data_IF_739312807678
#
_entry.id   IF_739312807678
#
_cell.length_a   1.000
_cell.length_b   1.000
_cell.length_c   1.000
_cell.angle_alpha   90.00
_cell.angle_beta   90.00
_cell.angle_gamma   90.00
#
_symmetry.space_group_name_H-M   'P 1'
#
loop_
_entity.id
_entity.type
_entity.pdbx_description
1 polymer ?
#
# COMPACT_ATOMS: atom_id res chain seq x y z
N UNK A 1 -8.56 -18.58 5.79
CA UNK A 1 -10.21 -18.09 4.59
C UNK A 1 -9.31 -18.25 3.36
N UNK A 2 -7.99 -17.62 3.36
CA UNK A 2 -7.37 -17.61 1.60
C UNK A 2 -7.82 -19.15 1.28
N UNK A 3 -7.37 -19.83 1.45
CA UNK A 3 -8.27 -21.08 1.12
C UNK A 3 -8.95 -21.59 0.55
N UNK A 4 -10.18 -20.82 1.70
CA UNK A 4 -11.85 -20.88 1.22
C UNK A 4 -12.03 -19.94 -0.44
N UNK A 5 -11.27 -18.72 -0.61
CA UNK A 5 -11.39 -17.76 -1.81
C UNK A 5 -10.40 -18.38 -3.07
N UNK A 6 -9.53 -19.44 -2.65
CA UNK A 6 -9.04 -20.38 -3.71
C UNK A 6 -9.81 -21.22 -3.59
N UNK A 7 -10.68 -22.17 -3.25
CA UNK A 7 -11.38 -23.47 -3.52
C UNK A 7 -12.63 -22.79 -4.46
N UNK A 8 -13.02 -21.88 -3.94
CA UNK A 8 -14.01 -20.74 -4.80
C UNK A 8 -13.69 -20.56 -6.47
N UNK A 9 -12.80 -20.66 -6.47
CA UNK A 9 -12.16 -19.87 -7.54
C UNK A 9 -11.49 -21.02 -8.71
N UNK A 10 -10.82 -22.02 -7.82
CA UNK A 10 -10.49 -22.80 -8.75
C UNK A 10 -11.14 -23.94 -9.54
N UNK A 11 -12.70 -24.14 -8.87
CA UNK A 11 -13.65 -25.32 -10.08
C UNK A 11 -13.58 -24.39 -11.65
N UNK A 12 -13.15 -23.30 -11.82
CA UNK A 12 -13.14 -23.07 -13.11
C UNK A 12 -11.48 -22.52 -13.58
N UNK A 13 -10.35 -22.84 -12.79
CA UNK A 13 -9.11 -23.02 -13.35
C UNK A 13 -8.79 -24.58 -13.91
N UNK A 14 -8.87 -24.28 -15.27
CA UNK A 14 -7.99 -25.51 -16.39
C UNK A 14 -9.71 -26.16 -17.26
N UNK A 15 -10.54 -25.39 -16.61
CA UNK A 15 -11.97 -25.71 -17.63
C UNK A 15 -12.60 -24.20 -17.53
N UNK A 16 -12.24 -23.88 -19.20
CA UNK A 16 -12.86 -22.45 -19.52
C UNK A 16 -11.73 -21.16 -19.44
N UNK A 17 -12.22 -20.71 -18.90
CA UNK A 17 -11.63 -19.07 -19.03
C UNK A 17 -10.50 -19.06 -17.45
N UNK A 18 -10.05 -20.01 -16.50
CA UNK A 18 -9.19 -19.54 -16.06
C UNK A 18 -8.13 -20.37 -16.10
N UNK A 19 -6.72 -19.91 -16.35
CA UNK A 19 -5.57 -20.62 -16.92
C UNK A 19 -4.86 -20.96 -15.40
N UNK A 20 -4.39 -20.32 -14.84
CA UNK A 20 -3.95 -20.39 -13.48
C UNK A 20 -4.14 -19.55 -12.28
N UNK A 21 -4.36 -20.30 -10.89
CA UNK A 21 -4.19 -19.21 -9.78
C UNK A 21 -2.92 -19.31 -9.03
N UNK A 22 -2.52 -17.93 -8.48
CA UNK A 22 -1.21 -18.19 -7.92
C UNK A 22 -2.03 -17.14 -6.75
N UNK A 23 -1.93 -18.09 -5.46
CA UNK A 23 -2.12 -17.06 -4.34
C UNK A 23 -0.79 -17.10 -3.21
N UNK A 24 -0.95 -15.63 -2.90
CA UNK A 24 0.17 -15.57 -1.87
C UNK A 24 -0.31 -14.40 -0.65
N UNK A 25 0.04 -15.35 0.57
CA UNK A 25 -0.26 -14.96 2.19
C UNK A 25 0.65 -14.74 3.03
N UNK A 26 1.64 -13.91 3.28
CA UNK A 26 1.10 -12.51 3.10
C UNK A 26 1.44 -11.83 1.26
N UNK A 27 1.15 -10.45 1.67
CA UNK A 27 1.39 -10.04 0.08
C UNK A 27 2.55 -9.88 0.08
N UNK A 28 2.43 -9.03 -1.60
CA UNK A 28 4.29 -8.30 -1.53
C UNK A 28 4.42 -7.12 -1.24
N UNK A 29 5.66 -6.70 -1.16
CA UNK A 29 5.93 -4.96 -0.46
C UNK A 29 5.61 -4.62 0.88
N UNK A 30 4.48 -3.73 0.87
CA UNK A 30 4.08 -3.09 2.07
C UNK A 30 3.05 -4.25 2.33
N UNK A 31 2.58 -4.82 2.03
CA UNK A 31 1.49 -6.30 2.38
C UNK A 31 2.36 -7.53 2.91
N UNK A 32 3.58 -7.23 2.76
CA UNK A 32 4.54 -8.96 2.86
C UNK A 32 4.34 -8.79 4.45
N UNK A 33 4.48 -7.37 5.16
CA UNK A 33 4.32 -7.40 6.44
C UNK A 33 3.08 -7.58 7.46
N UNK A 34 2.16 -8.00 6.27
CA UNK A 34 0.61 -8.26 7.04
C UNK A 34 0.32 -9.58 6.95
N UNK A 35 -0.09 -10.03 7.83
CA UNK A 35 0.27 -11.47 7.88
C UNK A 35 -1.74 -11.57 7.60
N UNK A 36 -2.55 -10.52 7.50
CA UNK A 36 -3.65 -10.31 7.56
C UNK A 36 -4.60 -10.22 6.34
N UNK A 37 -3.56 -9.91 5.50
CA UNK A 37 -3.68 -9.42 4.25
C UNK A 37 -2.81 -10.23 2.66
N UNK A 38 -3.53 -10.37 1.72
CA UNK A 38 -2.96 -11.33 0.78
C UNK A 38 -3.22 -11.00 -0.38
N UNK A 39 -2.47 -11.02 -1.89
CA UNK A 39 -3.81 -11.32 -3.06
C UNK A 39 -3.67 -12.43 -3.93
N UNK A 40 -4.26 -12.68 -4.23
CA UNK A 40 -4.84 -13.58 -5.43
C UNK A 40 -4.34 -13.35 -6.71
N UNK A 41 -3.72 -13.97 -7.74
CA UNK A 41 -3.47 -13.14 -9.41
C UNK A 41 -4.08 -14.77 -10.20
N UNK A 42 -5.29 -13.53 -10.64
CA UNK A 42 -6.19 -14.75 -11.59
C UNK A 42 -5.70 -14.61 -13.19
N UNK A 43 -4.96 -15.73 -13.80
CA UNK A 43 -4.45 -15.85 -14.97
C UNK A 43 -5.61 -16.30 -15.80
N UNK A 44 -6.30 -15.69 -16.59
CA UNK A 44 -7.14 -15.71 -17.77
C UNK A 44 -6.85 -16.62 -18.50
N UNK A 45 -7.25 -17.17 -19.52
CA UNK A 45 -6.87 -17.50 -21.18
C UNK A 45 -7.09 -16.49 -22.05
N UNK A 46 -5.85 -17.14 -23.44
CA UNK A 46 -6.28 -15.87 -23.91
C UNK A 46 -7.34 -15.40 -24.92
N UNK A 47 -7.50 -14.27 -25.43
CA UNK A 47 -8.63 -13.54 -25.49
C UNK A 47 -9.16 -14.52 -26.69
N UNK A 48 -8.71 -15.30 -27.78
CA UNK A 48 -8.91 -16.29 -28.57
C UNK A 48 -9.64 -17.63 -27.90
N UNK A 49 -9.63 -18.10 -26.83
CA UNK A 49 -9.82 -19.42 -26.33
C UNK A 49 -10.92 -18.55 -25.34
N UNK A 50 -11.26 -17.84 -24.87
CA UNK A 50 -12.98 -17.55 -23.87
C UNK A 50 -13.48 -16.47 -24.60
N UNK A 51 -14.95 -16.81 -24.33
CA UNK A 51 -16.49 -16.18 -25.00
C UNK A 51 -16.66 -14.75 -24.28
N UNK A 52 -15.72 -14.59 -22.95
CA UNK A 52 -16.55 -13.37 -21.98
C UNK A 52 -15.21 -12.35 -21.74
N UNK A 53 -15.55 -11.07 -21.90
CA UNK A 53 -14.77 -9.82 -21.47
C UNK A 53 -14.18 -10.28 -19.85
N UNK A 54 -12.97 -9.77 -19.69
CA UNK A 54 -12.38 -9.73 -18.28
C UNK A 54 -13.25 -9.28 -17.29
N UNK A 55 -14.03 -8.18 -17.64
CA UNK A 55 -14.72 -7.35 -16.62
C UNK A 55 -15.86 -7.98 -16.37
N UNK A 56 -16.76 -8.98 -17.34
CA UNK A 56 -17.71 -9.81 -16.67
C UNK A 56 -17.40 -11.11 -15.98
N UNK A 57 -16.36 -11.59 -16.16
CA UNK A 57 -15.85 -12.35 -15.43
C UNK A 57 -15.53 -11.88 -13.74
N UNK A 58 -14.08 -10.70 -13.82
CA UNK A 58 -14.46 -9.79 -12.47
C UNK A 58 -15.62 -9.29 -11.54
N UNK A 59 -16.89 -9.30 -12.51
CA UNK A 59 -18.20 -8.66 -11.51
C UNK A 59 -18.98 -10.47 -10.87
N UNK A 60 -18.77 -11.14 -11.52
CA UNK A 60 -18.98 -12.64 -11.39
C UNK A 60 -18.66 -12.98 -10.12
N UNK A 61 -17.13 -12.86 -10.16
CA UNK A 61 -16.24 -13.56 -9.24
C UNK A 61 -16.38 -12.92 -8.05
N UNK A 62 -16.33 -10.85 -8.04
CA UNK A 62 -16.96 -10.44 -6.97
C UNK A 62 -18.12 -10.61 -6.14
N UNK A 63 -18.90 -11.55 -6.70
CA UNK A 63 -20.45 -11.69 -6.03
C UNK A 63 -19.70 -13.05 -5.02
N UNK A 64 -19.30 -13.97 -5.68
CA UNK A 64 -18.56 -15.26 -5.41
C UNK A 64 -17.81 -15.03 -3.86
N UNK A 65 -16.54 -14.15 -4.37
CA UNK A 65 -15.42 -13.78 -2.95
C UNK A 65 -16.42 -12.99 -2.01
N UNK A 66 -17.01 -12.10 -2.34
CA UNK A 66 -17.91 -11.33 -1.32
C UNK A 66 -18.94 -12.01 -0.60
N UNK A 67 -19.54 -13.70 -0.46
CA UNK A 67 -20.11 -14.16 0.21
C UNK A 67 -18.83 -15.02 1.11
N UNK A 68 -17.32 -14.86 1.31
CA UNK A 68 -16.82 -15.50 2.24
C UNK A 68 -16.52 -14.20 3.56
N UNK A 69 -17.55 -15.15 4.84
CA UNK A 69 -17.61 -14.24 5.85
C UNK A 69 -15.82 -13.78 6.53
N UNK A 70 -15.55 -13.09 6.94
CA UNK A 70 -14.53 -12.57 7.74
C UNK A 70 -13.19 -12.31 6.54
N UNK A 71 -13.66 -11.77 5.27
CA UNK A 71 -12.47 -11.21 4.62
C UNK A 71 -13.09 -10.67 3.52
N UNK A 72 -12.72 -9.48 3.44
CA UNK A 72 -12.83 -8.23 2.42
C UNK A 72 -11.51 -8.08 1.62
N UNK A 73 -12.27 -9.05 -0.24
CA UNK A 73 -11.54 -9.05 -1.09
C UNK A 73 -12.27 -8.33 -1.92
N UNK A 74 -11.42 -7.94 -2.92
CA UNK A 74 -12.00 -7.19 -4.01
C UNK A 74 -10.86 -7.67 -5.78
N UNK A 75 -11.65 -7.97 -6.74
CA UNK A 75 -11.13 -8.06 -7.90
C UNK A 75 -11.01 -6.52 -8.14
N UNK A 76 -9.61 -6.64 -8.82
CA UNK A 76 -9.04 -5.46 -9.43
C UNK A 76 -8.25 -6.07 -11.34
N UNK A 77 -9.07 -5.38 -12.30
CA UNK A 77 -8.36 -5.52 -13.51
C UNK A 77 -7.09 -4.56 -13.34
N UNK A 78 -5.90 -4.85 -13.65
CA UNK A 78 -4.45 -4.35 -14.25
C UNK A 78 -4.83 -3.84 -15.07
N UNK A 79 -4.76 -2.24 -15.36
CA UNK A 79 -4.67 -1.21 -16.72
C UNK A 79 -4.10 -1.45 -17.35
N UNK A 80 -4.05 -0.91 -18.86
CA UNK A 80 -3.29 -1.35 -19.59
C UNK A 80 -2.35 -0.95 -20.12
N UNK A 81 -2.56 0.34 -19.74
CA UNK A 81 -1.13 1.62 -19.40
C UNK A 81 -0.68 1.26 -17.72
N UNK A 82 0.26 1.34 -17.45
CA UNK A 82 0.60 1.41 -15.58
C UNK A 82 1.27 2.58 -15.67
N UNK A 83 0.97 3.38 -15.08
CA UNK A 83 1.26 4.55 -14.46
C UNK A 83 1.79 4.60 -12.97
N UNK A 84 1.48 3.62 -12.36
CA UNK A 84 2.10 3.02 -10.92
C UNK A 84 1.52 2.00 -9.77
N UNK A 85 1.69 1.00 -10.80
CA UNK A 85 1.00 -0.30 -10.17
C UNK A 85 -0.37 -0.16 -9.70
N UNK A 86 -0.58 -1.39 -8.54
CA UNK A 86 -2.47 -1.91 -8.69
C UNK A 86 -2.50 -0.52 -7.16
N UNK A 87 -2.08 0.65 -7.19
CA UNK A 87 -2.67 1.31 -6.16
C UNK A 87 -3.54 2.34 -6.75
N UNK A 88 -3.99 3.41 -5.48
CA UNK A 88 -5.60 4.13 -5.52
C UNK A 88 -4.61 5.25 -6.15
N UNK A 89 -5.61 5.84 -7.46
CA UNK A 89 -4.94 7.00 -7.70
C UNK A 89 -4.80 8.21 -7.35
N UNK A 90 -5.58 8.41 -6.08
CA UNK A 90 -4.91 9.73 -4.70
C UNK A 90 -4.52 8.71 -3.76
N UNK A 91 -3.02 9.39 -3.84
CA UNK A 91 -1.81 9.34 -2.95
C UNK A 91 -1.49 10.64 -2.19
N UNK A 92 -1.94 10.31 -1.39
CA UNK A 92 -1.77 11.80 -0.57
C UNK A 92 -1.24 11.78 0.73
N UNK A 93 0.34 11.96 1.05
CA UNK A 93 1.33 11.80 2.07
C UNK A 93 1.11 12.74 3.19
N UNK A 94 0.79 12.62 4.75
CA UNK A 94 0.39 13.43 5.51
C UNK A 94 2.08 13.09 6.10
N UNK A 95 3.26 14.53 6.53
CA UNK A 95 4.56 14.46 6.81
C UNK A 95 4.11 15.00 8.52
N UNK A 96 5.01 14.30 9.80
CA UNK A 96 4.96 14.88 11.08
C UNK A 96 5.89 14.15 11.42
N UNK A 97 6.33 14.79 12.99
CA UNK A 97 7.45 14.60 13.99
C UNK A 97 7.76 13.73 14.36
N UNK A 98 6.26 13.25 14.96
CA UNK A 98 5.90 11.47 15.48
C UNK A 98 4.56 10.89 15.14
N UNK A 99 4.96 9.57 15.03
CA UNK A 99 3.74 8.54 14.97
C UNK A 99 2.64 9.21 15.39
N UNK A 100 2.42 9.30 16.58
CA UNK A 100 1.64 9.95 17.79
C UNK A 100 0.46 10.91 16.75
N UNK A 101 1.18 11.81 16.53
CA UNK A 101 0.70 13.20 15.92
C UNK A 101 0.20 12.41 14.67
N UNK A 102 0.86 11.99 13.85
CA UNK A 102 0.32 11.31 12.69
C UNK A 102 -1.02 10.28 12.70
N UNK A 103 -0.87 9.61 13.81
CA UNK A 103 -2.03 8.48 14.01
C UNK A 103 -3.48 9.53 14.60
N UNK A 104 -3.36 11.22 15.44
CA UNK A 104 -4.33 11.51 15.24
C UNK A 104 -4.68 12.70 14.18
N UNK A 105 -3.72 13.23 13.49
CA UNK A 105 -3.97 13.46 12.34
C UNK A 105 -4.62 12.27 10.81
N UNK A 106 -4.13 11.69 10.65
CA UNK A 106 -4.99 10.24 10.18
C UNK A 106 -6.46 10.64 10.45
N UNK A 107 -7.09 10.36 11.69
CA UNK A 107 -8.18 9.85 11.94
C UNK A 107 -8.81 11.11 11.50
N UNK A 108 -8.51 12.14 11.68
CA UNK A 108 -9.50 13.83 11.72
C UNK A 108 -9.20 13.66 9.98
N UNK A 109 -8.30 12.88 9.33
CA UNK A 109 -8.58 13.84 7.34
C UNK A 109 -9.35 12.54 7.18
N UNK A 110 -9.37 11.55 7.88
CA UNK A 110 -10.15 10.65 7.39
C UNK A 110 -11.89 10.91 7.70
N UNK A 111 -11.85 11.35 8.31
CA UNK A 111 -13.33 11.63 8.95
C UNK A 111 -14.10 12.77 8.01
N UNK A 112 -13.32 13.78 7.76
CA UNK A 112 -13.27 14.73 6.87
C UNK A 112 -13.27 14.70 5.50
N UNK A 113 -12.69 13.44 5.03
CA UNK A 113 -12.48 12.86 3.67
C UNK A 113 -13.70 11.93 3.88
N UNK A 114 -14.17 11.16 4.51
CA UNK A 114 -15.61 10.48 4.08
C UNK A 114 -16.46 11.31 4.04
N UNK A 115 -16.58 12.54 4.45
CA UNK A 115 -17.71 13.22 3.84
C UNK A 115 -18.31 13.49 2.63
N UNK A 116 -16.80 13.71 1.89
CA UNK A 116 -16.87 14.01 0.14
C UNK A 116 -17.35 13.02 -0.31
N UNK A 117 -18.52 12.59 -1.25
CA UNK A 117 -19.61 11.62 -2.15
C UNK A 117 -18.49 11.11 -3.45
N UNK A 118 -17.37 12.17 -3.52
CA UNK A 118 -16.62 11.63 -4.65
C UNK A 118 -14.98 10.76 -4.02
N UNK A 119 -15.02 10.50 -3.02
CA UNK A 119 -13.84 9.83 -2.41
C UNK A 119 -14.63 8.51 -1.49
N UNK A 120 -14.11 7.62 -2.28
CA UNK A 120 -14.63 6.25 -1.85
C UNK A 120 -13.04 5.33 -1.11
N UNK A 121 -13.64 4.40 -0.42
CA UNK A 121 -12.33 3.46 -0.18
C UNK A 121 -10.90 3.83 0.93
N UNK A 122 -11.22 5.13 1.57
CA UNK A 122 -10.20 5.96 2.02
C UNK A 122 -9.37 5.13 3.27
N UNK A 123 -8.07 4.67 2.84
CA UNK A 123 -7.48 3.44 3.47
C UNK A 123 -6.48 4.63 3.78
N UNK A 124 -5.17 3.90 4.99
CA UNK A 124 -3.94 4.02 5.33
C UNK A 124 -2.96 3.63 5.48
N UNK A 125 -2.13 3.55 5.37
CA UNK A 125 -0.53 3.19 5.79
C UNK A 125 -0.11 2.89 7.33
N UNK A 126 -0.32 3.47 8.26
CA UNK A 126 -0.58 3.42 9.62
C UNK A 126 -1.78 2.85 10.32
N UNK A 127 -2.08 1.36 9.94
CA UNK A 127 -3.11 0.72 10.78
C UNK A 127 -2.36 0.16 11.86
N UNK A 128 -2.94 0.28 13.54
CA UNK A 128 -2.54 -0.17 14.50
C UNK A 128 -3.74 -1.66 14.58
N UNK A 129 -3.42 -2.38 13.58
CA UNK A 129 -4.32 -4.17 13.45
C UNK A 129 -3.16 -5.08 13.84
N UNK A 130 -1.98 -4.70 14.13
CA UNK A 130 -1.38 -5.77 14.74
C UNK A 130 -0.97 -5.93 16.35
N UNK A 131 -1.60 -7.05 16.56
CA UNK A 131 -1.63 -7.32 18.19
C UNK A 131 -0.16 -7.70 18.53
N UNK A 132 0.10 -7.12 19.56
CA UNK A 132 1.82 -7.48 19.53
C UNK A 132 2.10 -7.19 21.17
N UNK A 133 2.71 -8.54 21.57
CA UNK A 133 2.90 -8.34 22.86
C UNK A 133 4.53 -7.50 23.43
N UNK A 134 3.72 -6.40 24.45
CA UNK A 134 5.20 -5.69 24.35
C UNK A 134 5.73 -6.23 25.96
N UNK A 135 7.06 -6.87 26.09
CA UNK A 135 7.56 -7.69 27.29
C UNK A 135 8.44 -6.24 27.67
N UNK A 136 8.13 -6.21 29.47
CA UNK A 136 9.47 -5.40 29.88
C UNK A 136 10.20 -6.03 31.14
N UNK A 137 11.08 -6.48 31.07
CA UNK A 137 12.27 -6.68 31.22
C UNK A 137 11.82 -5.53 33.13
N UNK A 138 11.91 -6.29 34.06
CA UNK A 138 12.58 -5.81 35.40
C UNK A 138 13.78 -5.97 35.61
N UNK A 139 14.74 -5.18 35.34
CA UNK A 139 15.84 -5.32 35.57
C UNK A 139 16.69 -5.48 36.82
N UNK A 140 16.17 -4.67 37.79
CA UNK A 140 16.18 -4.75 39.66
C UNK A 140 16.17 -6.40 39.73
N UNK A 141 14.65 -6.58 39.53
CA UNK A 141 14.56 -8.43 40.46
C UNK A 141 14.83 -9.26 39.27
N UNK A 142 15.52 -8.91 38.09
CA UNK A 142 16.55 -9.94 37.44
C UNK A 142 17.87 -9.63 37.85
N UNK A 143 18.52 -9.09 38.10
CA UNK A 143 19.82 -8.47 38.70
C UNK A 143 19.87 -9.52 40.62
N UNK A 144 18.64 -8.80 40.91
CA UNK A 144 18.24 -10.16 42.67
C UNK A 144 18.37 -11.26 42.92
N UNK A 145 17.31 -11.81 41.69
CA UNK A 145 17.49 -13.45 41.25
C UNK A 145 18.26 -14.03 40.64
N UNK A 146 19.62 -13.10 40.41
CA UNK A 146 21.20 -13.29 39.17
C UNK A 146 20.95 -14.15 38.08
N UNK A 147 19.57 -13.35 37.72
CA UNK A 147 18.89 -13.73 35.85
C UNK A 147 19.77 -12.25 35.32
N UNK A 148 20.70 -12.86 33.93
CA UNK A 148 20.89 -11.63 33.11
C UNK A 148 19.41 -11.30 32.37
N UNK A 149 19.58 -10.26 31.34
CA UNK A 149 18.64 -9.37 30.82
C UNK A 149 18.69 -10.52 29.51
N UNK A 150 19.92 -10.37 29.19
CA UNK A 150 20.46 -11.58 27.54
C UNK A 150 19.48 -12.94 27.84
N UNK A 151 19.65 -13.56 28.85
CA UNK A 151 19.23 -15.27 29.08
C UNK A 151 17.97 -14.93 28.87
N UNK A 152 16.96 -13.89 29.85
CA UNK A 152 15.46 -13.54 29.37
C UNK A 152 15.33 -13.76 27.98
N UNK A 153 16.20 -12.39 26.90
CA UNK A 153 16.09 -12.47 26.08
C UNK A 153 16.00 -13.21 24.99
N UNK A 154 17.19 -14.01 24.95
CA UNK A 154 17.21 -15.23 24.37
C UNK A 154 16.70 -16.55 24.54
N UNK A 155 15.91 -16.47 25.81
CA UNK A 155 14.80 -17.75 26.11
C UNK A 155 13.41 -17.41 25.45
N UNK A 156 13.06 -16.17 25.68
CA UNK A 156 12.06 -15.58 24.49
C UNK A 156 11.66 -15.44 23.40
N UNK A 157 13.27 -15.28 22.65
CA UNK A 157 13.05 -15.13 21.77
C UNK A 157 13.57 -16.44 20.94
N UNK A 158 13.52 -17.66 21.80
CA UNK A 158 14.17 -19.08 21.64
C UNK A 158 12.78 -19.48 20.98
N UNK A 159 11.35 -19.45 22.37
CA UNK A 159 10.43 -20.20 22.34
C UNK A 159 9.62 -19.37 21.68
N UNK A 160 9.49 -18.26 21.67
CA UNK A 160 8.17 -16.77 21.15
C UNK A 160 8.41 -16.60 19.55
N UNK A 161 10.09 -16.44 19.32
CA UNK A 161 10.44 -15.53 17.87
C UNK A 161 11.08 -16.84 17.01
N UNK A 162 11.16 -17.90 17.14
CA UNK A 162 12.11 -19.13 16.64
C UNK A 162 13.89 -18.65 16.43
N UNK A 163 14.87 -18.84 17.13
CA UNK A 163 15.84 -18.65 17.51
C UNK A 163 16.73 -19.59 15.93
N UNK A 164 16.92 -19.00 15.06
CA UNK A 164 18.49 -19.82 14.72
C UNK A 164 19.53 -20.15 15.06
N UNK A 165 19.74 -21.39 15.61
CA UNK A 165 21.15 -21.56 16.28
C UNK A 165 22.18 -21.77 15.56
N UNK A 166 22.20 -23.07 14.43
CA UNK A 166 23.45 -23.21 13.63
C UNK A 166 22.99 -23.68 12.20
N UNK A 167 23.76 -24.35 11.78
CA UNK A 167 23.24 -24.23 10.36
C UNK A 167 23.59 -26.21 9.86
N UNK A 168 23.63 -27.27 9.06
CA UNK A 168 23.85 -28.08 9.18
C UNK A 168 24.08 -28.21 7.49
N UNK A 169 24.66 -29.17 6.81
CA UNK A 169 25.11 -29.47 5.19
C UNK A 169 24.96 -30.66 5.29
N UNK A 170 23.94 -30.95 4.21
CA UNK A 170 23.33 -31.99 3.75
C UNK A 170 23.23 -32.18 2.35
N UNK A 171 23.67 -32.95 1.19
CA UNK A 171 24.03 -33.30 -0.48
C UNK A 171 24.32 -31.66 -0.73
N UNK A 172 25.37 -31.36 -0.64
CA UNK A 172 26.10 -29.99 -0.62
C UNK A 172 24.85 -28.63 -0.52
N UNK A 173 23.86 -28.38 0.07
CA UNK A 173 23.14 -27.31 0.40
C UNK A 173 23.34 -27.39 2.03
N UNK A 174 23.08 -26.23 2.54
CA UNK A 174 23.45 -25.60 3.66
C UNK A 174 21.32 -25.73 4.19
N UNK A 175 21.14 -25.93 5.37
CA UNK A 175 20.05 -25.82 5.84
C UNK A 175 19.98 -25.24 7.49
N UNK A 176 19.47 -24.23 7.75
CA UNK A 176 18.95 -24.20 9.10
C UNK A 176 18.62 -24.86 10.04
N UNK A 177 19.33 -24.72 11.05
CA UNK A 177 18.50 -25.32 12.55
C UNK A 177 17.52 -24.22 13.13
N UNK A 178 16.21 -24.33 13.12
CA UNK A 178 15.35 -23.34 13.67
C UNK A 178 14.71 -24.02 15.49
N UNK A 179 15.31 -23.31 16.71
CA UNK A 179 14.90 -23.30 17.58
C UNK A 179 13.79 -22.89 18.14
N UNK A 180 12.29 -23.76 18.60
CA UNK A 180 11.60 -22.72 18.76
C UNK A 180 10.76 -24.02 19.29
N UNK A 181 9.51 -23.22 20.27
CA UNK A 181 8.08 -23.67 21.27
C UNK A 181 7.42 -24.23 20.26
N UNK A 182 6.29 -25.77 20.83
CA UNK A 182 5.40 -25.99 20.35
C UNK A 182 4.75 -24.81 19.91
N UNK A 183 3.90 -25.34 18.72
CA UNK A 183 2.76 -24.33 18.44
C UNK A 183 1.50 -24.24 19.75
N UNK A 184 0.93 -25.28 20.46
CA UNK A 184 0.45 -25.10 21.50
C UNK A 184 0.91 -24.17 22.57
N UNK A 185 2.15 -24.24 23.10
CA UNK A 185 2.92 -23.00 23.79
C UNK A 185 3.42 -22.20 24.07
N UNK A 186 2.85 -21.77 22.32
CA UNK A 186 2.79 -20.18 21.94
C UNK A 186 2.41 -19.71 21.39
N UNK A 187 0.99 -19.97 21.53
CA UNK A 187 -0.29 -19.39 21.18
C UNK A 187 -1.00 -18.12 21.36
N UNK A 188 -1.19 -18.46 23.38
CA UNK A 188 -1.63 -17.48 24.41
C UNK A 188 -0.30 -16.95 24.65
N UNK A 189 -0.81 -15.15 25.33
CA UNK A 189 0.54 -14.57 26.07
C UNK A 189 0.38 -15.25 27.24
N UNK A 190 -0.45 -15.64 28.25
CA UNK A 190 -0.13 -16.52 29.52
C UNK A 190 1.14 -17.58 29.09
N UNK A 191 1.13 -17.91 28.27
CA UNK A 191 2.58 -18.84 28.39
C UNK A 191 3.72 -18.34 28.25
N UNK A 192 3.67 -17.62 28.71
CA UNK A 192 4.91 -16.68 28.88
C UNK A 192 5.19 -17.25 30.91
N UNK A 193 4.03 -17.16 31.38
CA UNK A 193 4.22 -18.18 32.94
C UNK A 193 4.49 -19.51 32.89
N UNK A 194 4.29 -20.05 31.83
CA UNK A 194 4.79 -21.96 31.38
C UNK A 194 6.43 -21.43 31.73
N UNK A 195 7.29 -20.48 31.22
CA UNK A 195 9.00 -20.38 30.56
C UNK A 195 9.21 -20.03 32.07
N UNK A 196 10.91 -21.06 32.04
CA UNK A 196 11.63 -20.98 32.77
C UNK A 196 13.27 -20.26 32.73
N UNK A 197 13.85 -19.79 33.67
CA UNK A 197 15.25 -19.40 32.71
C UNK A 197 16.08 -19.76 34.27
N UNK A 198 17.49 -20.04 34.07
CA UNK A 198 18.10 -20.69 35.40
C UNK A 198 18.92 -19.31 35.45
N UNK A 199 18.53 -19.45 37.32
CA UNK A 199 19.68 -18.21 38.05
C UNK A 199 21.05 -18.84 38.20
N UNK A 200 22.07 -17.68 37.68
CA UNK A 200 23.41 -17.97 37.91
C UNK A 200 23.90 -18.31 39.35
N UNK A 201 23.00 -17.36 40.31
CA UNK A 201 23.56 -17.41 41.80
C UNK A 201 23.33 -18.82 42.69
N UNK A 202 22.12 -19.47 42.21
CA UNK A 202 21.34 -20.93 42.77
C UNK A 202 21.34 -21.91 41.82
N UNK A 203 21.36 -21.62 40.55
CA UNK A 203 21.29 -22.77 39.83
C UNK A 203 19.70 -23.02 39.61
N UNK A 204 18.79 -22.33 40.50
CA UNK A 204 17.18 -22.49 40.02
C UNK A 204 16.52 -22.46 39.08
N UNK A 205 15.87 -22.84 39.11
CA UNK A 205 14.76 -22.45 37.57
C UNK A 205 13.68 -21.09 38.19
N UNK A 206 13.72 -19.95 37.77
CA UNK A 206 13.21 -18.63 37.77
C UNK A 206 11.87 -18.10 37.06
N UNK A 207 10.86 -18.34 37.07
CA UNK A 207 8.84 -18.04 35.98
C UNK A 207 10.11 -16.83 35.54
N UNK A 208 9.77 -16.62 34.01
CA UNK A 208 10.04 -15.18 33.31
C UNK A 208 8.99 -14.63 33.90
N UNK A 209 7.46 -14.98 34.09
CA UNK A 209 6.32 -13.88 34.55
C UNK A 209 6.80 -13.28 35.85
N UNK A 210 7.70 -13.51 36.88
CA UNK A 210 8.10 -12.64 37.73
C UNK A 210 9.27 -11.72 37.36
N UNK A 211 9.86 -12.11 36.22
CA UNK A 211 10.93 -10.73 35.56
C UNK A 211 10.51 -9.77 34.74
N UNK A 212 8.77 -10.36 34.21
CA UNK A 212 8.81 -9.64 32.83
C UNK A 212 7.43 -8.92 33.23
N UNK A 213 6.77 -7.65 32.91
CA UNK A 213 5.78 -7.34 32.78
C UNK A 213 5.39 -7.21 31.46
N UNK A 214 3.75 -7.74 30.75
CA UNK A 214 3.38 -7.66 29.24
C UNK A 214 2.53 -6.62 29.04
N UNK A 215 2.38 -6.31 28.16
CA UNK A 215 1.00 -5.56 27.63
C UNK A 215 0.99 -5.74 26.07
N UNK A 216 -0.43 -6.26 25.95
CA UNK A 216 -0.98 -6.20 24.40
C UNK A 216 -0.92 -5.29 24.09
N UNK A 217 -0.41 -4.65 22.66
CA UNK A 217 -0.74 -3.70 22.09
C UNK A 217 -0.78 -3.57 20.61
N UNK A 218 -2.04 -2.59 19.96
CA UNK A 218 -2.26 -2.73 18.80
C UNK A 218 -0.63 -2.04 18.10
N UNK A 219 0.00 -2.69 17.43
CA UNK A 219 0.91 -1.72 16.71
C UNK A 219 0.40 -1.67 15.32
N UNK A 220 1.00 -0.87 14.07
CA UNK A 220 1.28 -0.95 13.20
C UNK A 220 2.66 -1.70 12.15
N UNK A 221 1.94 -2.82 11.53
CA UNK A 221 3.08 -3.94 10.97
C UNK A 221 4.17 -2.95 10.37
N UNK A 222 4.30 -1.51 10.00
CA UNK A 222 5.55 -1.15 9.59
C UNK A 222 5.38 0.48 9.51
N UNK A 223 5.91 1.60 9.72
CA UNK A 223 6.07 2.51 10.04
C UNK A 223 7.11 3.05 8.61
N UNK A 224 6.01 3.97 8.04
CA UNK A 224 6.57 4.91 6.72
C UNK A 224 7.07 5.65 6.99
N UNK A 225 8.18 6.17 6.39
CA UNK A 225 8.60 7.24 6.12
C UNK A 225 8.90 7.75 4.92
N UNK A 226 8.78 9.07 4.74
CA UNK A 226 8.60 9.65 2.86
C UNK A 226 10.35 10.83 3.12
N UNK A 227 11.17 10.88 1.73
CA UNK A 227 12.04 11.23 2.44
C UNK A 227 12.57 11.91 3.87
N UNK A 228 13.00 11.00 4.67
CA UNK A 228 13.56 10.40 5.76
C UNK A 228 12.53 10.84 6.63
N UNK A 229 11.91 11.73 6.65
CA UNK A 229 10.49 12.46 7.83
C UNK A 229 9.29 11.16 7.70
N UNK A 230 8.78 11.08 8.80
CA UNK A 230 7.92 10.67 9.19
C UNK A 230 6.64 10.28 8.37
N UNK A 231 6.13 9.41 7.79
CA UNK A 231 4.83 9.84 6.78
C UNK A 231 3.71 8.89 6.80
N UNK A 232 2.50 9.26 7.34
CA UNK A 232 1.38 8.14 6.64
C UNK A 232 0.65 8.45 5.65
N UNK A 233 0.63 7.74 4.48
CA UNK A 233 -0.28 7.98 3.63
C UNK A 233 -1.52 7.35 3.33
N UNK A 234 -2.10 8.75 2.70
CA UNK A 234 -3.74 8.62 3.00
C UNK A 234 -3.89 7.98 1.38
N UNK A 235 -4.75 6.59 0.88
CA UNK A 235 -4.93 6.30 -0.24
C UNK A 235 -6.78 6.04 -0.75
N UNK A 236 -7.23 6.46 -2.07
CA UNK A 236 -8.48 6.97 -2.36
C UNK A 236 -8.72 6.44 -3.32
N UNK A 237 -10.14 6.18 -3.53
CA UNK A 237 -10.68 5.75 -4.94
C UNK A 237 -11.18 6.68 -5.14
N UNK A 238 -11.21 7.38 -6.38
CA UNK A 238 -12.13 8.27 -6.91
C UNK A 238 -13.90 7.65 -7.64
N UNK A 239 -14.89 8.41 -7.03
CA UNK A 239 -16.22 7.75 -7.76
C UNK A 239 -16.67 8.51 -8.43
N UNK A 240 -17.21 8.06 -9.72
CA UNK A 240 -17.69 8.38 -11.16
C UNK A 240 -16.78 9.39 -11.85
N UNK A 241 -16.91 10.42 -12.46
CA UNK A 241 -16.10 11.47 -12.85
C UNK A 241 -15.52 12.29 -11.97
N UNK A 242 -15.01 12.62 -10.79
CA UNK A 242 -14.58 12.86 -9.55
C UNK A 242 -13.27 13.20 -10.02
N UNK A 243 -12.94 14.08 -10.03
CA UNK A 243 -11.07 14.22 -10.97
C UNK A 243 -10.41 14.15 -9.56
N UNK A 244 -9.07 14.19 -10.38
CA UNK A 244 -7.96 14.02 -8.92
C UNK A 244 -7.64 14.86 -8.50
N UNK A 245 -7.82 16.37 -9.18
CA UNK A 245 -7.71 17.75 -9.10
C UNK A 245 -8.24 17.87 -7.79
N UNK A 246 -9.54 17.96 -8.08
CA UNK A 246 -10.90 18.25 -6.97
C UNK A 246 -10.38 17.50 -5.34
N UNK A 247 -10.25 16.19 -6.06
CA UNK A 247 -10.03 15.36 -4.73
C UNK A 247 -8.52 15.83 -3.95
N UNK A 248 -7.19 16.43 -4.49
CA UNK A 248 -6.11 16.53 -3.66
C UNK A 248 -6.64 17.96 -3.07
N UNK A 249 -7.27 18.66 -3.71
CA UNK A 249 -7.65 20.44 -3.58
C UNK A 249 -8.73 20.00 -1.97
N UNK A 250 -9.12 19.16 -2.15
CA UNK A 250 -10.35 18.95 -0.83
C UNK A 250 -9.36 18.26 0.55
N UNK A 251 -8.66 17.45 0.38
CA UNK A 251 -7.50 16.84 1.00
C UNK A 251 -6.71 18.03 1.64
N UNK A 252 -6.05 18.54 0.51
CA UNK A 252 -5.25 19.84 1.24
C UNK A 252 -6.00 20.87 1.94
N UNK A 253 -7.33 21.17 1.72
CA UNK A 253 -8.04 21.87 2.49
C UNK A 253 -8.70 21.50 3.72
N UNK A 254 -8.67 20.02 3.97
CA UNK A 254 -8.67 19.53 5.35
C UNK A 254 -7.61 19.77 5.88
N UNK A 255 -6.43 19.07 5.53
CA UNK A 255 -5.12 19.68 6.27
C UNK A 255 -4.74 20.75 6.91
N UNK A 256 -5.26 21.93 6.03
CA UNK A 256 -4.85 22.88 6.28
C UNK A 256 -5.58 23.74 7.02
N UNK A 257 -7.17 23.56 7.36
CA UNK A 257 -8.05 23.88 8.71
C UNK A 257 -7.80 22.94 9.92
N UNK A 258 -7.24 21.78 10.03
CA UNK A 258 -7.26 20.64 10.60
C UNK A 258 -6.43 20.60 11.44
N UNK A 259 -5.04 20.34 10.41
CA UNK A 259 -3.35 20.01 11.00
C UNK A 259 -2.74 21.28 10.16
N UNK A 260 -2.67 22.14 10.49
CA UNK A 260 -2.31 23.57 10.08
C UNK A 260 -0.50 23.16 9.72
N UNK A 261 0.32 22.48 11.49
CA UNK A 261 1.38 22.19 11.20
C UNK A 261 2.26 20.77 10.39
N UNK A 262 1.00 20.11 9.57
CA UNK A 262 1.52 19.26 8.55
C UNK A 262 2.18 19.28 7.57
N UNK A 263 2.80 18.56 6.95
CA UNK A 263 3.53 18.88 5.73
C UNK A 263 2.55 17.93 4.57
N UNK A 264 2.69 18.50 3.85
CA UNK A 264 1.97 17.91 2.72
C UNK A 264 3.47 17.05 1.21
N UNK A 265 2.88 15.18 0.89
CA UNK A 265 3.44 15.36 -0.10
C UNK A 265 2.80 14.53 -1.11
N UNK A 266 2.77 14.07 -2.17
CA UNK A 266 2.31 12.94 -3.00
C UNK A 266 2.90 11.77 -3.53
N UNK A 267 2.16 11.05 -3.82
CA UNK A 267 3.03 9.90 -3.96
C UNK A 267 2.39 9.61 -5.47
N UNK A 268 3.10 8.59 -6.54
CA UNK A 268 2.26 7.86 -7.50
C UNK A 268 1.60 8.63 -8.42
N UNK A 269 -0.03 8.26 -9.05
CA UNK A 269 -0.42 8.94 -9.85
C UNK A 269 -0.89 10.34 -9.56
N UNK A 270 -0.90 10.51 -8.11
CA UNK A 270 -1.30 12.01 -7.68
C UNK A 270 0.63 13.01 -7.75
N UNK A 271 1.06 12.94 -7.76
CA UNK A 271 2.64 12.91 -7.64
C UNK A 271 3.01 13.44 -8.93
N UNK A 272 2.93 12.45 -10.07
CA UNK A 272 3.07 12.58 -11.51
C UNK A 272 2.06 13.88 -11.84
N UNK A 273 0.82 13.86 -11.15
CA UNK A 273 -0.19 15.12 -11.81
C UNK A 273 0.34 16.40 -11.14
N UNK A 274 0.46 15.88 -10.10
CA UNK A 274 1.32 17.86 -9.89
C UNK A 274 2.65 18.01 -9.96
N UNK A 275 3.52 17.10 -10.93
CA UNK A 275 4.93 17.33 -11.65
C UNK A 275 4.47 17.88 -12.96
N UNK A 276 3.43 17.14 -13.65
CA UNK A 276 3.10 17.00 -14.95
C UNK A 276 2.98 18.51 -15.72
N UNK A 277 1.72 19.26 -14.59
CA UNK A 277 1.26 20.36 -15.16
C UNK A 277 1.92 21.12 -14.99
N UNK A 278 3.91 21.65 -14.08
CA UNK A 278 4.47 22.32 -14.93
C UNK A 278 5.19 21.91 -16.10
N UNK A 279 5.60 21.21 -15.96
CA UNK A 279 7.02 20.58 -16.57
C UNK A 279 6.02 20.65 -18.55
N UNK A 280 5.24 20.37 -18.74
CA UNK A 280 4.18 20.46 -20.04
C UNK A 280 4.01 21.74 -20.64
N UNK A 281 3.72 22.74 -19.70
CA UNK A 281 3.75 24.47 -20.41
C UNK A 281 5.34 24.81 -20.60
N UNK A 282 5.97 23.66 -20.23
CA UNK A 282 7.56 24.61 -20.83
C UNK A 282 7.58 23.72 -21.97
N UNK A 283 7.21 22.25 -22.11
CA UNK A 283 7.34 21.32 -23.62
C UNK A 283 6.65 21.83 -24.57
N UNK A 284 5.16 22.36 -24.52
CA UNK A 284 4.35 22.96 -24.89
C UNK A 284 5.03 23.93 -25.56
N UNK A 285 5.60 25.55 -24.84
CA UNK A 285 6.10 26.51 -25.48
C UNK A 285 7.44 26.37 -26.19
N UNK A 286 8.31 25.48 -25.50
CA UNK A 286 9.48 25.41 -26.28
C UNK A 286 9.18 23.96 -28.16
N UNK A 287 7.65 23.42 -27.81
CA UNK A 287 7.63 22.94 -29.17
C UNK A 287 7.00 24.34 -30.38
N UNK A 288 6.42 25.17 -29.84
CA UNK A 288 5.59 26.25 -30.27
C UNK A 288 6.58 27.09 -31.01
N UNK A 289 7.68 27.45 -30.24
CA UNK A 289 8.98 28.08 -30.48
C UNK A 289 9.54 27.21 -31.78
N UNK A 290 10.13 26.09 -31.79
CA UNK A 290 10.78 25.09 -32.71
C UNK A 290 9.60 24.92 -34.13
N UNK A 291 8.65 24.52 -34.11
CA UNK A 291 7.58 25.24 -34.90
C UNK A 291 7.75 26.00 -35.85
N UNK A 292 7.18 27.20 -34.99
CA UNK A 292 7.56 28.41 -35.38
C UNK A 292 8.95 28.80 -36.02
N UNK A 293 10.21 28.28 -35.63
CA UNK A 293 11.43 28.98 -36.31
C UNK A 293 11.46 27.53 -37.76
N UNK A 294 10.91 26.75 -37.04
CA UNK A 294 11.23 25.40 -38.70
C UNK A 294 10.38 26.13 -39.90
N UNK A 295 9.32 25.95 -39.59
CA UNK A 295 8.67 26.87 -39.97
C UNK A 295 8.68 28.80 -41.05
N UNK A 296 9.39 29.59 -40.01
CA UNK A 296 10.17 30.66 -41.04
C UNK A 296 11.11 30.42 -41.33
N UNK A 297 12.05 29.51 -41.43
CA UNK A 297 13.00 28.62 -42.25
C UNK A 297 12.72 28.15 -43.77
N UNK A 298 11.44 27.54 -43.60
CA UNK A 298 10.71 27.03 -44.40
C UNK A 298 10.46 27.91 -45.43
N UNK A 299 9.45 28.51 -45.16
CA UNK A 299 8.96 29.71 -45.72
C UNK A 299 9.70 31.13 -46.02
N UNK A 300 10.84 31.17 -45.71
CA UNK A 300 11.96 32.14 -45.58
C UNK A 300 11.31 33.65 -45.46
N UNK A 301 10.46 33.71 -44.35
CA UNK A 301 9.76 34.90 -44.04
C UNK A 301 9.07 34.66 -42.57
N UNK A 302 8.97 35.83 -42.07
CA UNK A 302 8.35 35.50 -40.28
C UNK A 302 6.66 35.78 -39.95
N UNK A 303 5.97 36.09 -41.56
CA UNK A 303 4.36 36.94 -41.65
C UNK A 303 4.02 34.75 -41.68
N UNK A 304 4.21 34.58 -42.31
CA UNK A 304 3.91 33.57 -42.96
C UNK A 304 3.43 32.46 -41.89
N UNK A 305 4.76 31.84 -41.25
CA UNK A 305 3.91 31.16 -40.33
C UNK A 305 3.26 31.42 -39.31
N UNK A 306 3.71 32.71 -38.90
CA UNK A 306 2.37 33.34 -37.88
C UNK A 306 1.27 33.28 -37.83
N UNK A 307 0.80 33.28 -39.06
CA UNK A 307 -0.69 32.82 -39.85
C UNK A 307 -1.01 31.91 -39.64
N UNK A 308 0.10 31.06 -39.51
CA UNK A 308 -0.33 29.43 -40.16
C UNK A 308 -0.53 29.17 -38.49
N UNK A 309 0.30 29.48 -37.25
CA UNK A 309 -0.18 29.31 -35.82
C UNK A 309 -0.88 29.61 -34.87
N UNK A 310 -1.82 30.59 -35.71
CA UNK A 310 -3.07 31.12 -35.59
C UNK A 310 -4.43 30.08 -35.58
N UNK A 311 -3.78 29.30 -36.37
CA UNK A 311 -5.27 28.07 -36.03
C UNK A 311 -5.27 27.04 -35.29
N UNK A 312 -3.41 27.27 -34.31
CA UNK A 312 -3.53 26.00 -33.45
C UNK A 312 -4.51 26.71 -32.10
N UNK A 313 -4.98 27.66 -31.32
CA UNK A 313 -5.52 28.31 -30.78
C UNK A 313 -7.07 27.21 -31.45
N UNK A 314 -7.47 27.65 -32.69
CA UNK A 314 -8.83 26.97 -32.95
C UNK A 314 -8.95 25.47 -32.88
N UNK A 315 -7.78 24.79 -33.02
CA UNK A 315 -7.31 23.66 -33.23
C UNK A 315 -8.12 22.87 -31.62
N UNK A 316 -7.23 23.25 -30.80
CA UNK A 316 -7.66 23.76 -29.39
C UNK A 316 -8.81 23.49 -28.86
N UNK A 317 -9.15 24.13 -29.32
CA UNK A 317 -10.97 25.07 -28.70
C UNK A 317 -11.93 23.86 -29.65
N UNK A 318 -11.41 23.17 -30.96
CA UNK A 318 -12.17 22.23 -31.05
C UNK A 318 -11.91 20.89 -30.62
N UNK A 319 -10.98 20.62 -29.75
CA UNK A 319 -10.73 19.33 -29.19
C UNK A 319 -11.59 19.54 -27.75
N UNK A 320 -11.21 20.69 -26.90
CA UNK A 320 -12.11 20.78 -25.88
C UNK A 320 -13.45 20.79 -26.30
N UNK A 321 -13.99 21.51 -27.03
CA UNK A 321 -15.90 21.02 -27.70
C UNK A 321 -15.94 19.56 -27.75
N UNK A 322 -15.12 19.46 -28.63
CA UNK A 322 -15.24 17.53 -28.88
C UNK A 322 -15.17 17.45 -27.37
N UNK A 323 -14.36 17.04 -26.24
CA UNK A 323 -14.13 16.08 -25.24
C UNK A 323 -15.94 16.38 -24.10
N UNK A 324 -15.80 18.05 -24.66
CA UNK A 324 -17.39 18.33 -23.51
C UNK A 324 -18.69 17.84 -24.62
N UNK A 325 -18.59 17.91 -25.59
CA UNK A 325 -19.78 16.83 -26.58
C UNK A 325 -20.08 15.16 -25.80
N UNK A 326 -18.53 14.58 -25.90
CA UNK A 326 -18.57 13.36 -25.40
C UNK A 326 -19.00 13.15 -23.97
N UNK A 327 -18.61 14.28 -23.49
CA UNK A 327 -18.29 14.57 -21.50
C UNK A 327 -17.80 13.41 -21.67
N UNK A 328 -16.70 13.57 -21.57
CA UNK A 328 -15.09 12.98 -21.42
C UNK A 328 -14.51 13.94 -20.21
N UNK A 329 -14.12 13.65 -18.92
CA UNK A 329 -12.81 14.52 -18.12
C UNK A 329 -11.52 15.08 -18.82
N UNK A 330 -11.31 16.19 -18.57
CA UNK A 330 -9.85 16.46 -18.99
C UNK A 330 -8.83 15.68 -18.13
N UNK A 331 -8.36 14.78 -18.47
CA UNK A 331 -7.23 13.87 -17.98
C UNK A 331 -5.79 13.74 -18.58
N UNK A 332 -4.76 13.22 -17.88
CA UNK A 332 -3.45 12.88 -18.56
C UNK A 332 -3.36 12.67 -20.13
N UNK A 333 -4.30 11.72 -20.20
CA UNK A 333 -4.43 10.86 -21.37
C UNK A 333 -5.15 11.95 -22.41
N UNK A 334 -6.46 12.70 -21.94
CA UNK A 334 -6.61 13.51 -22.78
C UNK A 334 -5.88 14.58 -23.22
N UNK A 335 -4.81 15.30 -22.63
CA UNK A 335 -3.94 16.00 -22.56
C UNK A 335 -2.72 15.68 -23.66
N UNK A 336 -2.56 14.41 -23.61
CA UNK A 336 -1.53 13.82 -24.78
C UNK A 336 -2.10 13.73 -26.01
N UNK A 337 -3.28 13.73 -25.70
CA UNK A 337 -4.00 13.33 -27.76
C UNK A 337 -4.16 14.62 -28.40
#
# INVERSE_FOLDING_TARGET
>A
RAEEIENLLLPNAGEGEYRKLIMRVPGFGKSAKQVNSGFIIVLLEPWKKRDRHGVQIMRESFGKISSVPGVLAFPVMPQGIRTGGIESPVQFVVLGNTYDQLIKWKEIIKKEARKNPGLTSIEDDLDLNKPQLNVKIDQKKAADLGVSTEDIGKTIETIFGSRRVTNFTRDGKEYSIILQGDIKDRQEPDSISKVFVRSKNNNKLVSISNLVAYDEEGQSPFLARYNRQKAVTISARLVGDYSLDEALKCLVGVVEQNTPRAKIAYKGESEEYKKTNTELYVIFALAIITAYLAMSAQFESWKHPFTIMLTVPMAILGGLLGLLVVGSSLNVYSQIA
#
